data_IF_631985370864
#
_entry.id   IF_631985370864
#
_cell.length_a   1.000
_cell.length_b   1.000
_cell.length_c   1.000
_cell.angle_alpha   90.00
_cell.angle_beta   90.00
_cell.angle_gamma   90.00
#
_symmetry.space_group_name_H-M   'P 1'
#
loop_
_entity.id
_entity.type
_entity.pdbx_description
1 polymer ?
#
# COMPACT_ATOMS: atom_id res chain seq x y z
N UNK A 1 -8.50 -7.90 17.12
CA UNK A 1 -8.71 -7.80 16.14
C UNK A 1 -9.58 -6.44 16.32
N UNK A 2 -9.67 -5.68 15.16
CA UNK A 2 -10.88 -4.97 15.20
C UNK A 2 -11.40 -5.10 13.25
N UNK A 3 -12.71 -5.17 13.23
CA UNK A 3 -13.49 -5.40 12.26
C UNK A 3 -13.10 -4.37 11.47
N UNK A 4 -12.72 -3.88 9.82
CA UNK A 4 -12.48 -2.98 8.75
C UNK A 4 -13.48 -3.39 7.53
N UNK A 5 -14.35 -1.79 8.10
CA UNK A 5 -15.23 -1.81 7.08
C UNK A 5 -15.49 -0.99 5.86
N UNK A 6 -15.85 -1.84 4.24
CA UNK A 6 -15.73 -1.14 3.22
C UNK A 6 -16.36 -0.29 3.05
N UNK A 7 -17.61 0.27 3.94
CA UNK A 7 -18.07 1.38 4.07
C UNK A 7 -18.10 2.63 4.39
N UNK A 8 -17.01 2.44 5.57
CA UNK A 8 -16.55 3.64 6.80
C UNK A 8 -15.46 4.31 5.57
N UNK A 9 -14.44 2.78 5.11
CA UNK A 9 -12.90 3.15 3.95
C UNK A 9 -13.27 3.88 3.26
N UNK A 10 -15.17 3.98 2.55
CA UNK A 10 -15.07 5.17 1.73
C UNK A 10 -14.76 6.90 2.16
N UNK A 11 -15.02 7.20 3.35
CA UNK A 11 -14.58 8.42 3.45
C UNK A 11 -13.16 8.53 4.06
N UNK A 12 -12.55 7.45 3.56
CA UNK A 12 -10.82 8.02 4.55
C UNK A 12 -9.92 7.60 3.25
N UNK A 13 -9.04 8.97 3.38
CA UNK A 13 -7.82 8.90 2.10
C UNK A 13 -7.01 7.97 1.99
N UNK A 14 -6.70 7.50 0.72
CA UNK A 14 -5.78 6.14 0.35
C UNK A 14 -4.46 7.04 -0.22
N UNK A 15 -3.22 6.31 0.67
CA UNK A 15 -1.82 6.85 -0.08
C UNK A 15 -1.36 5.72 0.18
N UNK A 16 -0.07 5.66 -0.32
CA UNK A 16 1.46 4.55 -0.08
C UNK A 16 2.42 5.36 -0.33
N UNK A 17 3.61 4.48 0.37
CA UNK A 17 4.91 5.17 0.57
C UNK A 17 5.48 3.79 -0.74
N UNK A 18 6.46 4.81 -1.34
CA UNK A 18 7.42 4.29 -2.26
C UNK A 18 8.76 4.23 -2.11
N UNK A 19 9.33 3.08 -2.02
CA UNK A 19 10.13 2.50 -1.70
C UNK A 19 11.27 2.38 -0.22
N UNK A 20 9.63 2.33 0.71
CA UNK A 20 10.33 2.10 2.01
C UNK A 20 10.71 0.47 2.55
N UNK A 21 10.88 -0.55 1.45
CA UNK A 21 11.95 -1.61 1.49
C UNK A 21 13.00 -1.77 0.73
N UNK A 22 14.03 -2.23 1.42
CA UNK A 22 15.53 -2.25 0.19
C UNK A 22 15.29 -2.96 -0.51
N UNK A 23 15.74 -2.97 -1.75
CA UNK A 23 15.53 -3.60 -2.76
C UNK A 23 13.99 -4.13 -3.67
N UNK A 24 12.94 -3.84 -3.08
CA UNK A 24 11.86 -4.13 -3.87
C UNK A 24 11.53 -3.12 -5.47
N UNK A 25 11.68 -1.88 -5.41
CA UNK A 25 12.02 -1.02 -6.36
C UNK A 25 12.60 -2.01 -7.55
N UNK A 26 13.86 -2.05 -7.31
CA UNK A 26 14.76 -2.85 -8.39
C UNK A 26 14.21 -3.92 -8.76
N UNK A 27 13.16 -4.61 -8.02
CA UNK A 27 12.84 -6.66 -8.63
C UNK A 27 11.25 -5.71 -9.46
N UNK A 28 10.86 -4.53 -8.64
CA UNK A 28 9.66 -4.21 -9.12
C UNK A 28 10.08 -3.69 -11.05
N UNK A 29 10.99 -2.97 -11.05
CA UNK A 29 11.50 -2.29 -12.66
C UNK A 29 10.85 -0.75 -12.07
N UNK A 30 10.87 -0.58 -11.17
CA UNK A 30 10.25 0.93 -10.89
C UNK A 30 11.28 1.77 -10.51
N UNK A 31 12.81 1.39 -10.16
CA UNK A 31 13.55 2.16 -10.01
C UNK A 31 13.91 3.72 -10.72
N UNK A 32 13.84 2.87 -11.96
CA UNK A 32 13.75 3.91 -13.38
C UNK A 32 12.85 5.18 -13.17
N UNK A 33 12.27 5.26 -12.51
CA UNK A 33 10.82 6.09 -12.25
C UNK A 33 11.32 7.36 -11.54
N UNK A 34 12.03 6.74 -10.56
CA UNK A 34 12.56 7.60 -9.52
C UNK A 34 13.70 7.92 -9.69
N UNK A 35 14.73 7.87 -10.97
CA UNK A 35 16.17 8.48 -10.76
C UNK A 35 16.50 10.37 -10.82
N UNK A 36 15.18 10.93 -10.80
CA UNK A 36 15.29 12.04 -10.52
C UNK A 36 14.68 12.44 -9.14
N UNK A 37 14.37 11.30 -8.34
CA UNK A 37 14.00 11.48 -6.77
C UNK A 37 15.27 11.59 -6.02
N UNK A 38 15.53 12.62 -5.30
CA UNK A 38 16.79 12.39 -4.70
C UNK A 38 16.27 12.11 -2.77
N UNK A 39 16.69 11.04 -2.60
CA UNK A 39 16.70 10.62 -1.13
C UNK A 39 17.55 10.74 -0.33
N UNK A 40 18.03 11.19 0.63
CA UNK A 40 19.12 10.77 1.84
C UNK A 40 18.87 9.44 2.25
N UNK A 41 19.92 8.56 2.47
CA UNK A 41 20.29 7.39 2.70
C UNK A 41 19.40 6.34 2.67
N UNK A 42 18.51 5.56 3.09
CA UNK A 42 17.48 4.76 3.58
C UNK A 42 16.35 5.24 3.63
N UNK A 43 16.11 6.76 3.58
CA UNK A 43 14.64 7.70 2.81
C UNK A 43 13.84 6.53 1.88
N UNK A 44 12.74 6.48 2.17
CA UNK A 44 11.03 6.46 1.31
C UNK A 44 11.88 7.25 0.07
N UNK A 45 11.46 6.99 -1.50
CA UNK A 45 11.60 7.87 -2.22
C UNK A 45 10.38 9.30 -2.61
N UNK A 46 8.97 8.66 -2.14
CA UNK A 46 7.94 9.74 -1.83
C UNK A 46 6.76 9.02 -1.98
N UNK A 47 5.60 9.43 -1.03
CA UNK A 47 4.42 8.87 -0.89
C UNK A 47 3.42 9.44 -2.15
N UNK A 48 2.19 8.84 -2.58
CA UNK A 48 1.52 8.78 -3.42
C UNK A 48 0.03 8.14 -3.21
N UNK A 49 -0.86 9.25 -4.11
CA UNK A 49 -2.41 8.78 -3.84
C UNK A 49 -2.58 7.77 -4.48
N UNK A 50 -3.52 6.42 -3.83
CA UNK A 50 -4.26 5.34 -4.86
C UNK A 50 -5.67 5.91 -4.52
N UNK A 51 -6.33 6.61 -3.82
CA UNK A 51 -7.74 6.80 -3.30
C UNK A 51 -7.95 8.37 -2.78
N UNK A 52 -8.83 8.83 -3.17
CA UNK A 52 -9.02 10.37 -2.86
C UNK A 52 -10.63 10.60 -2.88
N UNK A 53 -11.08 10.22 -1.91
CA UNK A 53 -12.55 10.06 -1.81
C UNK A 53 -13.33 11.70 -2.20
N UNK A 54 -14.45 11.37 -3.12
CA UNK A 54 -14.85 12.47 -3.51
C UNK A 54 -13.87 13.41 -4.87
N UNK A 55 -12.77 13.32 -5.41
CA UNK A 55 -12.30 13.70 -6.02
C UNK A 55 -12.91 13.35 -7.92
N UNK A 56 -13.12 14.39 -8.69
CA UNK A 56 -13.66 13.91 -9.89
C UNK A 56 -13.00 13.48 -10.96
N UNK A 57 -11.42 12.99 -10.50
CA UNK A 57 -10.64 11.87 -11.57
C UNK A 57 -10.42 10.73 -10.68
N UNK A 58 -10.08 9.25 -11.97
CA UNK A 58 -10.40 8.41 -11.34
C UNK A 58 -9.78 8.19 -10.25
N UNK A 59 -8.97 9.08 -9.07
CA UNK A 59 -8.49 8.62 -7.70
C UNK A 59 -9.69 8.91 -7.04
N UNK A 60 -11.16 9.21 -7.36
CA UNK A 60 -12.26 9.11 -6.63
C UNK A 60 -12.83 7.72 -7.21
N UNK A 61 -12.52 7.11 -7.50
CA UNK A 61 -13.42 5.51 -7.75
C UNK A 61 -12.92 4.94 -6.29
N UNK A 62 -13.43 4.45 -6.00
CA UNK A 62 -13.19 3.41 -4.40
C UNK A 62 -12.56 2.28 -4.88
N UNK A 63 -11.17 1.74 -5.12
CA UNK A 63 -10.39 0.59 -5.04
C UNK A 63 -10.61 -0.64 -4.33
N UNK A 64 -10.86 -0.32 -2.80
CA UNK A 64 -10.73 -1.68 -2.26
C UNK A 64 -11.69 -2.76 -2.15
N UNK A 65 -11.16 -4.02 -2.19
CA UNK A 65 -11.96 -5.34 -1.88
C UNK A 65 -11.21 -6.43 -0.80
N UNK A 66 -12.10 -6.95 -0.15
CA UNK A 66 -11.84 -7.59 1.09
C UNK A 66 -11.61 -9.23 0.38
N UNK A 67 -11.69 -9.77 -1.13
CA UNK A 67 -12.32 -10.55 -1.89
C UNK A 67 -11.80 -10.61 -3.23
N UNK A 68 -11.36 -9.73 -3.92
CA UNK A 68 -11.31 -9.72 -4.70
C UNK A 68 -10.32 -8.71 -5.80
N UNK A 69 -10.10 -9.09 -6.72
CA UNK A 69 -8.63 -8.06 -7.38
C UNK A 69 -9.58 -8.70 -8.87
N UNK A 70 -10.19 -7.04 -9.84
CA UNK A 70 -10.64 -6.67 -11.01
C UNK A 70 -9.27 -6.50 -11.80
N UNK A 71 -9.68 -6.98 -12.77
CA UNK A 71 -8.30 -7.29 -13.86
C UNK A 71 -8.91 -5.89 -14.52
N UNK A 72 -7.86 -4.92 -14.97
CA UNK A 72 -8.26 -3.77 -15.73
C UNK A 72 -8.83 -3.99 -17.03
N UNK A 73 -9.47 -2.78 -17.61
CA UNK A 73 -10.09 -3.47 -18.69
C UNK A 73 -9.08 -3.04 -20.06
N UNK A 74 -8.48 -3.78 -20.54
CA UNK A 74 -7.34 -3.78 -21.28
C UNK A 74 -7.72 -4.66 -22.51
N UNK A 75 -7.00 -4.14 -23.62
CA UNK A 75 -7.26 -5.05 -24.81
C UNK A 75 -5.50 -5.70 -25.25
N UNK A 76 -4.23 -5.32 -23.90
CA UNK A 76 -3.11 -5.62 -23.71
C UNK A 76 -3.08 -6.60 -22.49
N UNK A 77 -1.92 -7.58 -22.57
CA UNK A 77 -1.79 -8.64 -21.20
C UNK A 77 -1.13 -6.80 -20.46
N UNK A 78 -1.60 -7.15 -18.99
CA UNK A 78 -1.38 -5.94 -18.07
C UNK A 78 -0.40 -7.32 -17.53
N UNK A 79 0.62 -6.86 -16.91
CA UNK A 79 2.00 -7.61 -15.97
C UNK A 79 1.13 -6.86 -14.62
N UNK A 80 0.01 -7.64 -14.30
CA UNK A 80 -0.66 -7.23 -12.99
C UNK A 80 0.31 -7.84 -11.85
N UNK A 81 0.88 -7.27 -10.85
CA UNK A 81 1.36 -8.00 -9.44
C UNK A 81 1.05 -7.65 -8.16
N UNK A 82 1.29 -8.49 -7.34
CA UNK A 82 0.40 -8.29 -5.97
C UNK A 82 2.18 -7.60 -5.27
N UNK A 83 1.25 -6.82 -4.87
CA UNK A 83 2.15 -5.86 -3.98
C UNK A 83 1.88 -5.96 -2.52
N UNK A 84 2.59 -7.28 -1.60
CA UNK A 84 2.08 -7.35 -0.38
C UNK A 84 2.52 -6.32 0.44
N UNK A 85 2.03 -5.41 1.25
CA UNK A 85 2.05 -4.52 2.21
C UNK A 85 1.70 -4.74 3.10
N UNK A 86 1.75 -3.85 4.62
CA UNK A 86 1.01 -3.37 5.98
C UNK A 86 0.44 -2.24 5.31
N UNK A 87 -1.24 -2.21 5.59
CA UNK A 87 -2.30 -1.02 5.77
C UNK A 87 -1.91 -0.70 6.93
N UNK A 88 -1.78 0.27 7.11
CA UNK A 88 -1.56 1.65 8.30
C UNK A 88 -3.19 2.11 8.87
N UNK A 89 -3.65 2.00 9.26
CA UNK A 89 -4.93 3.16 9.99
C UNK A 89 -4.47 3.99 10.62
N UNK A 90 -4.88 5.39 10.37
CA UNK A 90 -4.40 6.48 11.24
C UNK A 90 -5.78 7.59 11.41
N UNK A 91 -5.78 8.52 12.08
CA UNK A 91 -6.27 9.34 12.56
C UNK A 91 -5.74 10.42 11.85
N UNK A 92 -6.58 11.70 11.50
CA UNK A 92 -5.23 12.26 10.79
C UNK A 92 -5.69 13.71 11.71
N UNK A 93 -4.49 14.38 12.08
CA UNK A 93 -4.87 15.64 12.89
C UNK A 93 -4.46 16.75 11.88
N UNK A 94 -5.26 17.57 11.58
CA UNK A 94 -5.33 19.10 11.25
C UNK A 94 -4.86 20.33 11.91
N UNK A 95 -4.10 21.21 11.27
CA UNK A 95 -3.78 22.37 11.42
C UNK A 95 -4.10 23.31 10.55
N UNK A 96 -5.24 23.88 10.13
CA UNK A 96 -5.33 24.51 9.11
C UNK A 96 -5.89 23.59 7.77
N UNK A 97 -5.29 24.11 6.08
CA UNK A 97 -5.02 22.73 5.19
C UNK A 97 -3.69 21.81 5.46
N UNK A 98 -3.26 22.07 6.55
CA UNK A 98 -2.03 20.76 6.72
C UNK A 98 -2.26 19.86 7.62
N UNK A 99 -1.74 19.06 7.11
CA UNK A 99 -1.50 17.49 8.32
C UNK A 99 -0.67 18.09 9.54
N UNK A 100 -0.80 17.71 10.84
CA UNK A 100 -0.20 17.70 11.75
C UNK A 100 0.41 16.96 12.36
N UNK A 101 -0.11 15.89 12.44
CA UNK A 101 0.16 14.38 12.50
C UNK A 101 -1.04 13.33 12.28
N UNK A 102 -0.20 12.15 12.09
CA UNK A 102 -0.78 11.00 11.82
C UNK A 102 -0.87 10.00 13.58
N UNK A 103 -2.05 9.34 13.44
CA UNK A 103 -2.39 8.80 14.85
C UNK A 103 -2.56 7.39 14.70
N UNK A 104 -1.97 5.93 14.21
CA UNK A 104 -2.22 4.92 14.10
C UNK A 104 -2.71 4.53 15.55
N UNK A 105 -3.87 3.46 14.53
CA UNK A 105 -4.72 3.01 15.79
C UNK A 105 -5.36 1.61 15.36
N UNK A 106 -4.63 1.18 14.26
CA UNK A 106 -5.13 -0.42 13.44
C UNK A 106 -3.93 -0.89 12.42
N UNK A 107 -3.62 -1.91 12.20
CA UNK A 107 -2.75 -2.17 11.48
C UNK A 107 -3.10 -3.65 10.83
N UNK A 108 -2.84 -4.16 9.39
CA UNK A 108 -3.13 -5.38 8.72
C UNK A 108 -2.77 -5.41 7.47
N UNK A 109 -2.79 -6.81 6.76
CA UNK A 109 -2.68 -7.16 5.66
C UNK A 109 -3.49 -6.33 4.62
N UNK A 110 -2.68 -5.87 3.68
CA UNK A 110 -3.15 -4.70 2.42
C UNK A 110 -2.26 -5.58 0.90
N UNK A 111 -2.77 -5.06 0.08
CA UNK A 111 -2.75 -5.51 -1.27
C UNK A 111 -2.58 -3.97 -2.26
N UNK A 112 -1.43 -3.78 -2.34
CA UNK A 112 -1.07 -2.41 -3.24
C UNK A 112 -1.43 -2.60 -4.64
N UNK A 113 -1.76 -4.12 -5.10
CA UNK A 113 -1.88 -4.67 -6.38
C UNK A 113 -1.36 -3.40 -7.74
N UNK A 114 -0.48 -3.76 -8.75
CA UNK A 114 -0.08 -3.22 -9.25
C UNK A 114 -0.23 -3.39 -10.93
N UNK A 115 0.12 -2.45 -11.74
CA UNK A 115 0.17 -2.59 -12.99
C UNK A 115 1.41 -2.42 -13.66
N UNK A 116 2.22 -3.18 -13.72
CA UNK A 116 3.81 -3.30 -13.98
C UNK A 116 3.66 -2.67 -15.70
N UNK A 117 3.42 -1.67 -16.20
CA UNK A 117 3.74 -0.90 -17.33
C UNK A 117 5.07 0.09 -17.31
N UNK A 118 6.29 0.45 -18.06
CA UNK A 118 7.00 1.09 -17.88
C UNK A 118 5.95 3.02 -18.50
N UNK A 119 6.43 3.83 -18.19
CA UNK A 119 6.59 5.11 -18.86
C UNK A 119 5.14 5.67 -18.29
N UNK A 120 4.67 5.19 -16.81
CA UNK A 120 3.59 6.30 -16.72
C UNK A 120 3.48 7.54 -16.28
N UNK A 121 2.92 8.44 -16.19
CA UNK A 121 2.94 9.48 -15.66
C UNK A 121 3.77 10.20 -14.36
N UNK A 122 2.60 8.67 -13.37
CA UNK A 122 2.36 9.29 -12.42
C UNK A 122 2.39 7.72 -11.65
N UNK A 123 2.56 7.52 -10.43
CA UNK A 123 2.72 6.09 -10.00
C UNK A 123 1.26 5.93 -9.67
N UNK A 124 0.21 6.92 -9.69
CA UNK A 124 -1.29 6.36 -9.18
C UNK A 124 -1.79 5.79 -10.10
N UNK A 125 -1.32 6.25 -11.89
CA UNK A 125 -1.44 5.74 -12.67
C UNK A 125 -1.67 4.25 -12.92
N UNK A 126 -0.50 3.61 -11.98
CA UNK A 126 -0.62 2.12 -11.76
C UNK A 126 -1.66 1.27 -10.51
N UNK A 127 -1.88 2.67 -10.05
CA UNK A 127 -2.37 1.91 -8.84
C UNK A 127 -4.08 1.72 -8.32
N UNK A 128 -4.50 2.69 -9.30
CA UNK A 128 -6.05 2.64 -9.03
C UNK A 128 -6.88 2.48 -10.83
N UNK A 129 -7.01 1.66 -11.12
CA UNK A 129 -7.90 1.38 -12.59
C UNK A 129 -9.98 1.37 -12.23
N UNK A 130 -10.07 1.28 -10.59
CA UNK A 130 -11.36 0.87 -10.69
C UNK A 130 -11.68 0.04 -9.29
N UNK A 131 -13.01 -0.55 -9.14
CA UNK A 131 -13.40 -1.03 -8.03
C UNK A 131 -12.63 -2.40 -8.44
N UNK A 132 -12.43 -2.81 -6.54
CA UNK A 132 -11.50 -3.91 -6.43
C UNK A 132 -10.19 -4.23 -7.12
N UNK A 133 -9.49 -2.48 -7.26
CA UNK A 133 -7.44 -2.62 -7.94
C UNK A 133 -7.17 -3.11 -6.62
N UNK A 134 -6.90 -3.16 -5.85
CA UNK A 134 -6.67 -3.05 -3.91
C UNK A 134 -7.51 -3.73 -3.26
N UNK A 135 -6.49 -3.85 -2.37
CA UNK A 135 -6.95 -5.21 -1.57
C UNK A 135 -6.66 -4.56 0.18
N UNK A 136 -7.51 -4.74 1.22
CA UNK A 136 -7.78 -4.74 1.90
C UNK A 136 -7.93 -6.04 3.03
N UNK A 137 -7.60 -6.34 4.00
CA UNK A 137 -7.89 -7.18 4.94
C UNK A 137 -9.68 -6.93 5.56
N UNK A 138 -10.23 -8.10 6.08
CA UNK A 138 -11.51 -7.49 6.73
C UNK A 138 -10.90 -7.01 8.51
N UNK A 139 -10.04 -7.96 9.10
CA UNK A 139 -9.92 -7.79 10.19
C UNK A 139 -8.54 -6.81 10.06
N UNK A 140 -8.09 -5.86 10.92
CA UNK A 140 -6.84 -5.21 11.83
C UNK A 140 -6.22 -5.63 12.67
N UNK A 141 -5.04 -5.80 13.26
CA UNK A 141 -4.36 -5.43 15.00
C UNK A 141 -4.73 -4.01 15.34
N UNK A 142 -5.54 -3.78 16.09
CA UNK A 142 -5.96 -2.89 17.07
C UNK A 142 -4.37 -2.56 17.63
N UNK A 143 -3.50 -1.65 17.27
CA UNK A 143 -2.10 -0.70 17.74
C UNK A 143 -2.39 1.20 18.18
N UNK A 144 -1.63 0.58 19.37
CA UNK A 144 -1.09 2.38 19.63
C UNK A 144 0.29 2.53 19.67
N UNK A 145 1.16 1.50 19.50
CA UNK A 145 2.58 1.83 19.28
C UNK A 145 3.44 0.70 18.47
N UNK A 146 3.89 1.72 17.55
CA UNK A 146 4.75 1.24 16.67
C UNK A 146 6.11 1.05 16.38
N UNK A 147 6.52 1.17 17.68
CA UNK A 147 7.85 0.83 18.26
C UNK A 147 8.86 -0.88 17.35
N UNK A 148 9.35 -0.83 16.96
CA UNK A 148 10.60 -2.14 16.61
C UNK A 148 10.56 -3.24 17.67
N UNK A 149 10.43 -2.58 19.46
CA UNK A 149 10.25 -3.33 20.30
C UNK A 149 9.23 -3.72 21.26
N UNK A 150 8.35 -2.89 20.44
CA UNK A 150 6.60 -2.62 21.19
C UNK A 150 5.85 -4.16 20.89
N UNK A 151 4.53 -3.78 21.05
CA UNK A 151 3.45 -5.05 20.91
C UNK A 151 3.84 -5.54 19.18
N UNK A 152 4.58 -4.63 18.47
CA UNK A 152 4.30 -5.09 16.58
C UNK A 152 5.70 -5.48 16.35
N UNK A 153 7.20 -5.84 17.28
CA UNK A 153 7.99 -6.46 17.02
C UNK A 153 8.33 -7.63 16.58
N UNK A 154 7.22 -8.42 17.18
CA UNK A 154 6.78 -9.83 16.95
C UNK A 154 6.51 -10.12 15.23
N UNK A 155 5.88 -9.09 14.37
CA UNK A 155 5.02 -8.91 13.39
C UNK A 155 5.85 -9.21 12.72
N UNK A 156 5.10 -10.13 11.60
CA UNK A 156 5.45 -10.21 9.98
C UNK A 156 4.85 -10.21 8.88
N UNK A 157 5.32 -10.11 7.67
CA UNK A 157 4.71 -9.83 6.77
C UNK A 157 4.86 -11.03 5.80
N UNK A 158 4.24 -12.17 5.21
CA UNK A 158 4.12 -12.74 4.35
C UNK A 158 3.19 -12.73 3.06
N UNK A 159 3.31 -13.47 1.65
CA UNK A 159 2.39 -13.24 0.75
C UNK A 159 2.65 -14.47 -0.30
N UNK A 160 1.56 -14.74 -0.61
CA UNK A 160 1.57 -16.08 -1.46
C UNK A 160 0.54 -16.09 -2.50
N UNK A 161 0.66 -16.55 -3.75
CA UNK A 161 -0.09 -17.12 -4.71
C UNK A 161 -0.31 -18.28 -4.44
N UNK A 162 -1.83 -18.30 -4.37
CA UNK A 162 -2.68 -19.81 -4.54
C UNK A 162 -2.83 -19.67 -6.13
N UNK A 163 -2.44 -20.90 -6.61
CA UNK A 163 -2.59 -21.47 -7.85
C UNK A 163 -4.11 -22.08 -8.07
N UNK A 164 -4.52 -22.45 -8.95
CA UNK A 164 -5.83 -23.10 -9.47
C UNK A 164 -6.48 -24.71 -8.67
N UNK A 165 -4.79 -24.86 -8.38
CA UNK A 165 -5.29 -26.38 -7.75
C UNK A 165 -4.97 -26.36 -6.34
N UNK A 166 -5.24 -25.10 -5.53
CA UNK A 166 -4.90 -24.88 -4.30
C UNK A 166 -3.89 -24.65 -3.70
N UNK A 167 -2.81 -24.87 -4.70
CA UNK A 167 -1.38 -24.51 -3.97
C UNK A 167 -0.51 -23.19 -3.62
N UNK A 168 0.07 -23.18 -2.31
CA UNK A 168 0.15 -21.65 -2.04
C UNK A 168 1.37 -21.87 -2.26
N UNK A 169 2.34 -20.46 -3.14
CA UNK A 169 3.76 -20.28 -3.57
C UNK A 169 4.02 -19.43 -2.96
N UNK A 170 5.36 -19.20 -1.98
CA UNK A 170 5.61 -17.99 -2.02
C UNK A 170 6.23 -17.12 -2.68
N UNK A 171 4.89 -15.95 -2.57
CA UNK A 171 4.95 -15.11 -3.81
C UNK A 171 6.30 -13.53 -2.76
N UNK A 172 5.77 -13.38 -2.06
CA UNK A 172 6.85 -12.02 -1.13
C UNK A 172 7.72 -12.69 -0.38
N UNK A 173 9.01 -12.05 0.01
CA UNK A 173 9.89 -12.82 1.21
C UNK A 173 8.88 -12.71 2.53
N UNK A 174 8.89 -13.44 3.53
CA UNK A 174 8.66 -13.31 4.82
C UNK A 174 9.09 -13.00 5.31
N UNK A 175 8.93 -11.24 5.70
CA UNK A 175 9.82 -9.80 6.21
C UNK A 175 9.52 -9.45 7.75
N UNK A 176 10.00 -9.30 8.59
CA UNK A 176 9.84 -8.87 9.85
C UNK A 176 9.14 -7.31 9.44
N UNK A 177 8.36 -6.62 9.87
CA UNK A 177 7.89 -5.21 9.95
C UNK A 177 9.23 -4.49 10.02
N UNK A 178 10.15 -4.75 11.36
CA UNK A 178 10.88 -4.02 11.62
C UNK A 178 12.33 -3.91 10.47
N UNK A 179 12.11 -4.50 9.73
CA UNK A 179 12.81 -4.66 8.50
C UNK A 179 12.29 -3.69 7.35
N UNK A 180 10.87 -2.81 7.65
CA UNK A 180 11.44 -1.31 6.73
C UNK A 180 12.28 -0.37 6.75
N UNK A 181 12.63 0.27 6.05
CA UNK A 181 13.92 1.15 6.08
C UNK A 181 13.17 2.52 7.20
N UNK A 182 11.60 2.81 7.01
CA UNK A 182 11.41 3.77 8.04
C UNK A 182 10.04 2.49 8.52
N UNK A 183 10.37 2.85 10.19
CA UNK A 183 8.94 2.02 10.58
C UNK A 183 8.93 2.99 11.95
N UNK A 184 7.73 2.87 12.51
CA UNK A 184 7.22 3.69 13.79
C UNK A 184 7.17 5.05 13.58
N UNK A 185 7.25 5.72 14.18
CA UNK A 185 7.10 7.07 14.54
C UNK A 185 8.22 8.04 13.50
N UNK A 186 9.08 7.21 13.05
CA UNK A 186 10.19 8.03 11.50
C UNK A 186 9.33 7.37 10.89
N UNK A 187 8.68 6.46 10.47
CA UNK A 187 7.89 6.43 9.06
C UNK A 187 6.82 7.75 9.23
N UNK A 188 6.12 8.23 10.44
CA UNK A 188 4.69 8.70 10.85
C UNK A 188 5.22 10.12 10.02
N UNK A 189 6.21 10.79 11.17
CA UNK A 189 7.28 11.98 11.21
C UNK A 189 7.25 12.30 9.34
N UNK A 190 8.36 11.31 8.59
CA UNK A 190 8.61 11.34 7.20
C UNK A 190 7.30 11.16 6.53
N UNK A 191 6.15 10.89 6.56
CA UNK A 191 4.85 10.73 5.53
C UNK A 191 4.49 12.38 6.48
N UNK A 192 4.37 12.52 7.08
CA UNK A 192 3.48 14.18 7.98
C UNK A 192 4.61 15.46 6.77
N UNK A 193 5.94 15.13 6.88
CA UNK A 193 6.80 15.40 6.01
C UNK A 193 6.56 15.92 5.08
N UNK A 194 6.25 15.16 4.09
CA UNK A 194 5.87 14.77 2.80
C UNK A 194 4.47 15.11 2.36
N UNK A 195 3.39 15.05 2.97
CA UNK A 195 2.46 15.84 2.63
C UNK A 195 2.01 17.15 2.94
N UNK A 196 3.23 17.94 4.00
CA UNK A 196 3.84 19.42 3.66
C UNK A 196 4.16 19.44 2.99
N UNK A 197 5.17 19.00 2.20
CA UNK A 197 6.45 19.34 1.42
C UNK A 197 6.52 18.89 -0.09
N UNK A 198 6.03 17.62 -0.07
CA UNK A 198 5.94 17.03 -1.21
C UNK A 198 5.52 17.97 -2.89
N UNK A 199 5.96 18.31 -3.61
CA UNK A 199 4.93 18.55 -4.64
C UNK A 199 5.34 17.95 -5.90
N UNK A 200 3.64 17.71 -6.72
CA UNK A 200 3.76 17.26 -7.98
C UNK A 200 4.68 18.19 -9.15
N UNK A 201 5.30 17.77 -10.23
CA UNK A 201 5.63 18.18 -11.40
C UNK A 201 5.26 17.50 -12.35
N UNK A 202 5.50 17.84 -13.66
CA UNK A 202 5.09 16.58 -14.91
C UNK A 202 6.05 15.94 -15.05
N UNK A 203 7.77 16.47 -14.42
CA UNK A 203 8.40 15.59 -14.37
C UNK A 203 9.31 14.91 -13.44
N UNK A 204 8.13 14.57 -12.29
CA UNK A 204 7.85 13.64 -11.36
C UNK A 204 7.19 12.83 -11.12
N UNK A 205 7.25 11.50 -10.83
CA UNK A 205 6.39 10.41 -10.82
C UNK A 205 5.42 10.50 -9.47
N UNK A 206 5.98 11.46 -8.80
CA UNK A 206 4.87 11.92 -7.62
C UNK A 206 4.02 12.85 -7.61
N UNK A 207 3.00 13.39 -6.60
CA UNK A 207 1.77 13.88 -6.86
C UNK A 207 2.12 15.12 -5.51
N UNK A 208 1.46 16.13 -5.38
CA UNK A 208 1.10 16.80 -4.42
C UNK A 208 0.19 16.63 -3.33
N UNK A 209 0.44 15.30 -2.65
CA UNK A 209 -0.58 14.37 -2.15
C UNK A 209 -1.07 15.32 -0.99
N UNK A 210 -0.30 16.27 -0.23
CA UNK A 210 -1.11 17.03 1.08
C UNK A 210 -1.81 18.21 0.63
N UNK A 211 -1.96 18.56 -0.68
CA UNK A 211 -2.96 19.84 -1.42
C UNK A 211 -4.17 18.60 -1.82
N UNK A 212 -4.10 17.42 -2.57
CA UNK A 212 -4.98 17.04 -2.78
C UNK A 212 -5.77 16.31 -1.92
N UNK A 213 -5.03 15.99 -0.84
CA UNK A 213 -5.75 15.62 0.70
C UNK A 213 -6.95 16.85 1.64
N UNK A 214 -6.20 17.55 1.56
CA UNK A 214 -6.53 19.12 1.88
C UNK A 214 -8.08 19.33 0.86
N UNK A 215 -8.25 19.38 -0.75
CA UNK A 215 -9.25 19.26 -1.39
C UNK A 215 -9.82 18.33 -1.17
N UNK A 216 -10.00 16.93 -0.92
CA UNK A 216 -10.66 16.24 0.06
C UNK A 216 -11.74 16.43 0.97
N UNK A 217 -11.37 17.45 1.34
CA UNK A 217 -12.30 17.94 2.56
C UNK A 217 -11.62 17.68 3.86
N UNK A 218 -10.38 17.50 3.78
CA UNK A 218 -9.83 17.16 4.96
C UNK A 218 -10.11 15.84 5.90
N UNK A 219 -10.16 14.79 5.61
CA UNK A 219 -10.23 13.65 5.77
C UNK A 219 -9.52 13.11 7.01
N UNK A 220 -10.80 12.78 8.10
CA UNK A 220 -10.57 12.30 9.91
C UNK A 220 -10.06 11.39 9.52
N UNK A 221 -9.63 10.23 8.41
CA UNK A 221 -8.73 9.28 8.56
C UNK A 221 -8.23 8.99 7.80
N UNK A 222 -7.02 8.14 7.25
CA UNK A 222 -6.19 7.48 6.26
C UNK A 222 -5.84 6.37 6.38
N UNK A 223 -5.86 5.40 5.02
CA UNK A 223 -5.25 4.14 5.46
C UNK A 223 -4.29 4.68 4.39
N UNK A 224 -2.79 3.71 4.91
CA UNK A 224 -1.68 3.98 4.26
C UNK A 224 -0.69 2.64 3.88
N UNK A 225 -0.62 2.43 2.58
CA UNK A 225 0.22 1.38 2.36
C UNK A 225 1.81 1.59 2.49
N UNK A 226 2.41 1.39 3.59
CA UNK A 226 3.62 1.68 3.89
C UNK A 226 4.64 1.20 3.20
N UNK A 227 4.52 0.54 2.13
CA UNK A 227 5.61 -0.25 1.22
C UNK A 227 5.77 -1.44 0.90
N UNK A 228 5.92 -2.38 -0.21
CA UNK A 228 6.33 -3.58 -0.59
C UNK A 228 7.23 -4.05 -0.32
N UNK A 229 6.81 -5.03 0.66
CA UNK A 229 8.29 -6.41 0.81
C UNK A 229 8.67 -6.61 -0.55
N UNK A 230 10.17 -7.58 -0.64
CA UNK A 230 10.54 -8.11 -1.77
C UNK A 230 9.69 -9.01 -1.96
N UNK A 231 10.01 -9.24 -3.26
CA UNK A 231 9.70 -10.75 -4.01
C UNK A 231 10.44 -11.53 -3.57
N UNK A 232 9.87 -13.29 -3.97
CA UNK A 232 10.75 -14.48 -4.79
C UNK A 232 11.28 -14.25 -5.91
N UNK A 233 12.23 -15.25 -6.13
CA UNK A 233 12.34 -15.32 -7.66
C UNK A 233 10.54 -15.59 -8.42
N UNK A 234 10.30 -16.51 -7.67
CA UNK A 234 8.81 -16.92 -8.49
C UNK A 234 7.79 -15.38 -8.53
N UNK A 235 7.63 -14.40 -7.32
CA UNK A 235 6.56 -12.82 -7.32
C UNK A 235 7.64 -11.98 -8.48
N UNK A 236 8.87 -12.04 -8.87
CA UNK A 236 9.52 -10.99 -9.12
C UNK A 236 8.93 -11.89 -10.97
N UNK A 237 8.80 -12.84 -11.04
CA UNK A 237 8.91 -13.01 -12.73
C UNK A 237 7.09 -13.68 -12.79
N UNK A 238 6.29 -13.74 -12.02
CA UNK A 238 4.62 -13.81 -11.96
C UNK A 238 3.82 -13.01 -12.33
N UNK A 239 2.86 -13.09 -12.91
CA UNK A 239 1.95 -11.87 -12.61
C UNK A 239 0.28 -12.62 -12.99
N UNK A 240 -0.21 -11.86 -12.27
CA UNK A 240 -1.85 -12.69 -12.18
C UNK A 240 -2.48 -12.73 -13.33
N UNK A 241 -3.59 -13.89 -12.49
CA UNK A 241 -4.21 -14.17 -13.91
C UNK A 241 -5.72 -14.43 -13.55
N UNK A 242 -6.96 -14.57 -14.14
CA UNK A 242 -8.18 -14.84 -13.76
C UNK A 242 -7.76 -16.77 -12.89
N UNK A 243 -8.13 -16.09 -12.17
CA UNK A 243 -8.55 -17.51 -10.73
C UNK A 243 -7.68 -17.81 -10.08
N UNK A 244 -6.63 -16.90 -10.01
CA UNK A 244 -5.76 -17.26 -9.54
C UNK A 244 -6.02 -16.31 -7.93
N UNK A 245 -5.25 -16.98 -6.87
CA UNK A 245 -5.51 -16.34 -5.51
C UNK A 245 -4.54 -15.08 -5.09
N UNK A 246 -4.50 -14.18 -4.61
CA UNK A 246 -3.49 -13.73 -4.21
C UNK A 246 -3.60 -13.70 -2.37
N UNK A 247 -3.04 -14.30 -2.01
CA UNK A 247 -2.41 -13.88 0.12
C UNK A 247 -1.69 -13.31 0.24
N UNK A 248 -2.34 -12.07 1.06
CA UNK A 248 -1.62 -11.20 1.78
C UNK A 248 -2.02 -11.35 3.38
N UNK A 249 -1.03 -11.69 4.10
CA UNK A 249 -0.60 -12.09 5.70
C UNK A 249 0.24 -11.29 7.08
N UNK A 250 -0.57 -10.37 7.47
CA UNK A 250 0.66 -9.92 8.81
C UNK A 250 0.00 -10.69 9.66
N UNK A 251 0.68 -10.78 10.50
CA UNK A 251 0.76 -12.32 11.79
C UNK A 251 1.65 -11.89 12.86
N UNK A 252 1.64 -12.04 13.83
CA UNK A 252 1.84 -11.79 15.39
C UNK A 252 2.58 -13.61 15.29
N UNK A 253 4.21 -13.80 15.60
CA UNK A 253 5.27 -15.31 15.51
C UNK A 253 4.52 -15.17 17.08
N UNK A 254 4.38 -14.36 17.88
CA UNK A 254 4.22 -14.86 19.56
C UNK A 254 3.10 -15.29 19.83
N UNK A 255 1.95 -15.02 19.33
CA UNK A 255 0.65 -15.13 19.55
C UNK A 255 -0.08 -16.49 18.71
N UNK A 256 0.33 -16.20 17.33
CA UNK A 256 -0.29 -16.93 16.26
C UNK A 256 -1.40 -16.07 15.32
N UNK A 257 -1.82 -14.83 16.14
CA UNK A 257 -2.89 -14.39 15.36
C UNK A 257 -2.71 -13.29 13.92
N UNK A 258 -3.33 -13.49 13.21
CA UNK A 258 -2.81 -12.82 11.71
C UNK A 258 -4.05 -12.17 11.16
N UNK A 259 -3.67 -11.05 10.52
CA UNK A 259 -4.29 -9.92 9.74
C UNK A 259 -4.31 -11.05 8.54
N UNK A 260 -5.32 -11.51 7.81
CA UNK A 260 -5.18 -12.36 6.58
C UNK A 260 -6.04 -11.62 5.34
N UNK A 261 -5.35 -11.14 4.63
CA UNK A 261 -5.97 -10.87 2.90
C UNK A 261 -6.31 -11.82 2.23
N UNK A 262 -7.28 -12.29 0.78
CA UNK A 262 -7.68 -13.56 0.59
C UNK A 262 -8.75 -13.07 -0.85
N UNK A 263 -8.04 -12.40 -1.70
CA UNK A 263 -8.59 -12.12 -2.83
C UNK A 263 -8.20 -12.65 -4.22
N UNK A 264 -9.48 -13.13 -4.86
CA UNK A 264 -9.51 -13.87 -6.44
C UNK A 264 -9.41 -12.77 -7.08
N UNK A 265 -8.51 -13.47 -8.45
CA UNK A 265 -8.58 -12.63 -9.72
C UNK A 265 -9.99 -12.83 -10.37
N UNK A 266 -10.14 -11.66 -10.60
CA UNK A 266 -11.54 -11.74 -11.84
C UNK A 266 -11.22 -10.93 -12.88
N UNK A 267 -11.94 -11.50 -14.23
CA UNK A 267 -11.63 -10.78 -15.53
C UNK A 267 -12.79 -11.16 -16.32
#
# INVERSE_FOLDING_TARGET
MISIDLDELRGWFGLGVAGNFAGHLEQAGEAGDFVSVKTEGNAPKGIFPWYAPGHDSFLGVFPLSHDAIALPPSDEPLNLQIEPEVGLACRVHWDGDTVAALEPFALGAFNDCSIRRPGAPKISHKKNWGPASKGVAPEFFAVDDLTPDGPTGAMRLACFLRDRSGTDHAYGVDSPLAGYSYYGKVLLDWIVERLANQKGSPDTPLEDVGALMAACGRPAHALIGIGATRYTPLGESTYLRPGDQAVVRVYDTATGAASELRQTVTG
#
